data_IF_503422503672
#
_entry.id   IF_503422503672
#
_cell.length_a   1.000
_cell.length_b   1.000
_cell.length_c   1.000
_cell.angle_alpha   90.00
_cell.angle_beta   90.00
_cell.angle_gamma   90.00
#
_symmetry.space_group_name_H-M   'P 1'
#
loop_
_entity.id
_entity.type
_entity.pdbx_description
1 polymer ?
#
# COMPACT_ATOMS: atom_id res chain seq x y z
N UNK A 1 0.14 21.24 67.41
CA UNK A 1 0.06 19.93 66.18
C UNK A 1 0.02 20.65 64.81
N UNK A 2 0.95 20.47 64.47
CA UNK A 2 1.26 20.55 62.67
C UNK A 2 1.23 19.75 62.11
N UNK A 3 -0.11 18.86 60.98
CA UNK A 3 -0.14 18.07 60.20
C UNK A 3 0.53 18.12 59.36
N UNK A 4 2.06 16.84 59.33
CA UNK A 4 2.70 17.02 58.17
C UNK A 4 1.96 15.59 56.89
N UNK A 5 1.12 16.16 55.93
CA UNK A 5 0.75 15.91 54.71
C UNK A 5 1.86 14.94 54.08
N UNK A 6 2.39 13.82 53.85
CA UNK A 6 3.50 12.79 53.20
C UNK A 6 2.29 13.03 52.03
N UNK A 7 2.71 13.96 51.18
CA UNK A 7 2.21 13.41 49.70
C UNK A 7 2.90 11.88 48.78
N UNK A 8 2.42 10.93 48.83
CA UNK A 8 3.15 9.28 48.38
C UNK A 8 2.94 9.86 47.13
N UNK A 9 4.26 10.09 46.23
CA UNK A 9 4.14 9.92 44.38
C UNK A 9 4.32 8.59 44.31
N UNK A 10 3.23 7.86 44.22
CA UNK A 10 3.35 6.31 43.05
C UNK A 10 3.87 6.65 41.60
N UNK A 11 5.47 6.15 41.80
CA UNK A 11 6.09 6.21 40.45
C UNK A 11 4.93 4.89 39.64
N UNK A 12 4.25 5.62 38.72
CA UNK A 12 3.79 4.17 37.84
C UNK A 12 5.03 4.13 37.01
N UNK A 13 5.55 3.09 36.85
CA UNK A 13 6.55 2.34 35.63
C UNK A 13 5.65 2.35 34.34
N UNK A 14 5.82 3.11 33.31
CA UNK A 14 4.95 3.34 32.11
C UNK A 14 6.06 1.56 31.51
N UNK A 15 5.31 1.03 31.63
CA UNK A 15 5.83 -0.06 30.72
C UNK A 15 5.47 0.16 29.07
N UNK A 16 6.78 0.49 28.45
CA UNK A 16 6.48 0.55 27.20
C UNK A 16 6.17 -0.84 26.14
N UNK A 17 5.12 -0.61 25.55
CA UNK A 17 5.04 -1.98 24.64
C UNK A 17 5.92 -1.66 23.87
N UNK A 18 6.75 -2.21 23.51
CA UNK A 18 7.94 -2.81 22.48
C UNK A 18 6.56 -3.22 21.18
N UNK A 19 6.35 -2.44 20.61
CA UNK A 19 5.27 -2.86 19.39
C UNK A 19 6.13 -3.47 18.01
N UNK A 20 7.47 -3.26 18.52
CA UNK A 20 8.64 -3.71 17.28
C UNK A 20 8.98 -5.07 17.90
N UNK A 21 9.11 -6.04 16.70
CA UNK A 21 9.24 -7.60 17.13
C UNK A 21 10.40 -7.19 16.41
N UNK A 22 11.81 -7.66 17.34
CA UNK A 22 13.20 -7.33 17.26
C UNK A 22 13.86 -8.60 16.82
N UNK A 23 14.69 -8.18 15.66
CA UNK A 23 15.27 -9.37 15.22
C UNK A 23 16.44 -9.96 15.72
N UNK A 24 16.14 -11.43 16.61
CA UNK A 24 16.94 -12.01 17.49
C UNK A 24 17.18 -13.48 16.96
N UNK A 25 18.29 -14.20 16.63
CA UNK A 25 18.77 -14.92 16.53
C UNK A 25 18.57 -15.43 15.00
N UNK A 26 18.96 -14.02 14.50
CA UNK A 26 17.91 -14.29 13.13
C UNK A 26 16.28 -14.66 12.81
N UNK A 27 15.86 -14.88 13.79
CA UNK A 27 14.19 -14.51 13.46
C UNK A 27 13.58 -13.34 14.84
N UNK A 28 12.82 -12.92 13.65
CA UNK A 28 11.58 -11.86 14.67
C UNK A 28 10.37 -12.49 14.85
N UNK A 29 10.49 -12.41 16.15
CA UNK A 29 8.97 -13.24 16.63
C UNK A 29 8.85 -15.17 16.77
N UNK A 30 10.02 -15.40 16.66
CA UNK A 30 10.65 -16.65 16.39
C UNK A 30 10.39 -17.32 15.18
N UNK A 31 9.82 -17.02 14.48
CA UNK A 31 8.82 -17.22 13.13
C UNK A 31 9.00 -16.45 11.93
N UNK A 32 9.99 -15.23 11.63
CA UNK A 32 9.69 -14.66 10.92
C UNK A 32 11.43 -14.31 10.16
N UNK A 33 12.12 -15.24 9.28
CA UNK A 33 13.30 -15.03 9.19
C UNK A 33 13.94 -13.17 8.97
N UNK A 34 15.02 -13.07 9.55
CA UNK A 34 15.55 -12.03 9.57
C UNK A 34 17.26 -11.75 9.79
N UNK A 35 17.72 -10.49 8.95
CA UNK A 35 18.98 -10.43 8.49
C UNK A 35 19.40 -9.05 8.92
N UNK A 36 19.59 -8.15 9.98
CA UNK A 36 20.21 -6.69 9.99
C UNK A 36 18.46 -5.75 9.67
N UNK A 37 17.80 -6.48 10.09
CA UNK A 37 16.26 -5.78 10.10
C UNK A 37 15.29 -6.35 10.87
N UNK A 38 14.35 -5.39 11.64
CA UNK A 38 13.31 -5.80 12.75
C UNK A 38 12.14 -5.75 11.64
N UNK A 39 10.97 -6.47 12.40
CA UNK A 39 9.70 -6.78 12.07
C UNK A 39 8.97 -5.64 12.91
N UNK A 40 8.52 -4.46 12.07
CA UNK A 40 7.60 -3.82 12.76
C UNK A 40 5.92 -4.06 13.16
N UNK A 41 5.54 -4.31 11.90
CA UNK A 41 4.24 -4.68 11.70
C UNK A 41 4.08 -5.98 10.85
N UNK A 42 2.68 -7.07 10.54
CA UNK A 42 2.51 -7.80 9.72
C UNK A 42 1.06 -7.38 9.82
N UNK A 43 0.71 -7.19 8.23
CA UNK A 43 -0.74 -7.71 8.06
C UNK A 43 -1.15 -9.30 7.47
N UNK A 44 -1.84 -9.71 7.57
CA UNK A 44 -2.68 -10.97 7.07
C UNK A 44 -3.26 -10.20 5.65
N UNK A 45 -2.71 -11.16 4.88
CA UNK A 45 -3.74 -10.04 3.60
C UNK A 45 -5.29 -10.17 3.66
N UNK A 46 -5.88 -11.21 4.32
CA UNK A 46 -7.42 -10.66 4.53
C UNK A 46 -8.10 -9.44 5.26
N UNK A 47 -6.84 -9.02 6.14
CA UNK A 47 -6.78 -7.82 6.64
C UNK A 47 -6.85 -6.51 6.32
N UNK A 48 -6.09 -6.56 4.71
CA UNK A 48 -5.93 -5.86 3.72
C UNK A 48 -7.10 -5.94 2.66
N UNK A 49 -7.69 -6.12 3.11
CA UNK A 49 -9.17 -6.61 1.82
C UNK A 49 -9.04 -7.85 1.24
N UNK A 50 -8.17 -8.60 1.50
CA UNK A 50 -8.12 -10.04 0.90
C UNK A 50 -7.86 -10.35 -0.66
N UNK A 51 -8.16 -11.56 -1.23
CA UNK A 51 -7.53 -11.59 -2.54
C UNK A 51 -7.29 -13.14 -2.40
N UNK A 52 -7.02 -13.72 -3.40
CA UNK A 52 -6.12 -14.79 -3.58
C UNK A 52 -4.49 -14.47 -3.11
N UNK A 53 -3.99 -13.75 -4.13
CA UNK A 53 -2.95 -13.13 -3.78
C UNK A 53 -2.41 -11.76 -4.10
N UNK A 54 -0.78 -11.45 -3.12
CA UNK A 54 -0.62 -10.10 -3.50
C UNK A 54 0.24 -10.51 -4.03
N UNK A 55 0.90 -8.84 -5.06
CA UNK A 55 2.18 -9.66 -5.56
C UNK A 55 3.09 -8.70 -5.97
N UNK A 56 2.84 -7.00 -5.66
CA UNK A 56 3.97 -6.08 -5.80
C UNK A 56 3.86 -5.18 -5.11
N UNK A 57 4.28 -3.94 -4.86
CA UNK A 57 3.82 -2.95 -3.83
C UNK A 57 4.97 -1.60 -4.39
N UNK A 58 4.94 -0.59 -3.72
CA UNK A 58 5.28 0.56 -3.98
C UNK A 58 5.46 1.51 -2.80
N UNK A 59 6.50 2.56 -2.62
CA UNK A 59 6.32 3.35 -1.50
C UNK A 59 5.64 4.55 -2.18
N UNK A 60 5.14 5.39 -1.41
CA UNK A 60 5.02 6.78 -1.40
C UNK A 60 4.93 7.60 0.09
N UNK A 61 5.89 8.92 -0.44
CA UNK A 61 5.74 9.56 0.82
C UNK A 61 5.39 10.83 0.55
N UNK A 62 3.92 11.40 1.22
CA UNK A 62 3.69 12.67 1.42
C UNK A 62 4.53 13.61 1.30
N UNK A 63 5.50 14.26 1.19
CA UNK A 63 6.62 15.30 0.92
C UNK A 63 5.93 16.58 2.20
N UNK A 64 4.50 17.42 1.92
CA UNK A 64 4.10 18.34 2.52
C UNK A 64 3.87 17.50 4.26
N UNK A 65 2.91 16.72 4.45
CA UNK A 65 2.82 15.90 5.63
C UNK A 65 3.96 14.96 6.31
N UNK A 66 4.96 14.36 5.13
CA UNK A 66 5.59 13.77 5.87
C UNK A 66 4.68 12.14 5.98
N UNK A 67 3.58 11.98 5.84
CA UNK A 67 3.12 10.73 5.60
C UNK A 67 2.99 9.86 4.60
N UNK A 68 3.31 8.56 4.96
CA UNK A 68 4.07 7.77 4.39
C UNK A 68 2.97 6.49 4.02
N UNK A 69 3.22 5.97 2.80
CA UNK A 69 1.94 4.81 2.40
C UNK A 69 2.30 3.74 1.68
N UNK A 70 2.46 2.36 1.70
CA UNK A 70 2.07 1.41 1.12
C UNK A 70 1.15 1.20 0.08
N UNK A 71 1.67 1.34 -1.12
CA UNK A 71 1.01 1.13 -2.29
C UNK A 71 1.12 -0.67 -2.55
N UNK A 72 -0.07 -1.44 -2.03
CA UNK A 72 0.17 -3.44 -2.41
C UNK A 72 -0.73 -3.42 -3.21
N UNK A 73 0.10 -4.47 -4.29
CA UNK A 73 -1.12 -4.32 -5.26
C UNK A 73 -1.91 -6.51 -4.74
N UNK A 74 -2.78 -6.32 -5.09
CA UNK A 74 -3.58 -7.52 -4.40
C UNK A 74 -4.64 -7.98 -5.60
N UNK A 75 -4.63 -9.43 -5.90
CA UNK A 75 -5.28 -10.35 -7.18
C UNK A 75 -6.83 -9.16 -7.36
N UNK A 76 -7.32 -8.25 -6.66
CA UNK A 76 -8.27 -8.34 -6.87
C UNK A 76 -8.85 -6.62 -6.93
N UNK A 77 -7.46 -5.59 -6.94
CA UNK A 77 -7.07 -4.71 -6.28
C UNK A 77 -6.03 -4.00 -6.24
N UNK A 78 -5.78 -2.81 -5.75
CA UNK A 78 -4.36 -2.09 -4.95
C UNK A 78 -5.34 -1.34 -3.15
N UNK A 79 -4.48 -1.99 -2.52
CA UNK A 79 -5.32 -1.78 -0.95
C UNK A 79 -3.77 -0.51 -0.92
N UNK A 80 -4.21 0.20 0.28
CA UNK A 80 -3.56 1.95 -0.30
C UNK A 80 -3.36 1.87 2.52
N UNK A 81 -2.12 1.31 2.24
CA UNK A 81 -1.46 1.53 3.76
C UNK A 81 -0.60 2.67 4.19
N UNK A 82 -1.71 2.99 5.21
CA UNK A 82 -0.92 4.55 5.85
C UNK A 82 0.66 3.58 6.94
N UNK A 83 2.05 4.15 6.71
CA UNK A 83 2.53 3.38 7.38
C UNK A 83 3.92 4.60 8.30
N UNK A 84 3.02 5.66 8.37
CA UNK A 84 3.83 6.59 9.08
C UNK A 84 4.27 7.01 10.42
N UNK A 85 3.25 5.52 10.86
CA UNK A 85 3.69 5.10 12.24
C UNK A 85 3.78 3.39 12.29
N UNK A 86 4.95 3.08 11.50
CA UNK A 86 5.31 1.61 11.39
C UNK A 86 4.89 0.67 11.90
N UNK A 87 4.10 1.51 13.76
CA UNK A 87 4.01 0.22 14.67
C UNK A 87 2.57 0.26 14.66
N UNK A 88 1.64 1.10 14.05
CA UNK A 88 0.42 0.82 13.98
C UNK A 88 0.04 1.32 12.42
N UNK A 89 0.48 0.77 11.64
CA UNK A 89 -0.08 1.13 9.79
C UNK A 89 -1.46 0.74 9.63
N UNK A 90 -2.00 1.82 9.14
CA UNK A 90 -3.47 1.89 9.06
C UNK A 90 -4.01 1.29 7.53
N UNK A 91 -5.15 -0.06 7.05
CA UNK A 91 -5.20 0.11 5.86
C UNK A 91 -6.88 1.20 5.80
N UNK A 92 -6.48 2.19 4.63
CA UNK A 92 -6.94 3.37 4.74
C UNK A 92 -8.05 3.41 3.65
N UNK A 93 -7.63 2.41 2.25
CA UNK A 93 -8.38 2.63 1.37
C UNK A 93 -8.45 1.68 0.30
N UNK A 94 -8.93 0.99 -0.58
CA UNK A 94 -8.44 0.38 -1.83
C UNK A 94 -9.04 0.95 -3.15
N UNK A 95 -8.39 0.90 -4.15
CA UNK A 95 -9.13 0.99 -5.48
C UNK A 95 -9.39 -1.02 -5.92
N UNK A 96 -10.04 -1.16 -6.69
CA UNK A 96 -10.56 -1.90 -7.21
C UNK A 96 -10.26 -2.51 -8.20
N UNK A 97 -9.31 -3.83 -8.78
CA UNK A 97 -9.39 -3.75 -10.46
C UNK A 97 -10.05 -3.60 -11.36
N UNK A 98 -9.98 -2.77 -12.25
CA UNK A 98 -10.72 -2.47 -13.40
C UNK A 98 -11.62 -2.95 -13.96
N UNK A 99 -11.04 -4.46 -13.97
CA UNK A 99 -11.92 -5.31 -15.01
C UNK A 99 -12.10 -6.89 -13.85
N UNK A 100 -11.09 -7.51 -14.23
CA UNK A 100 -11.09 -8.69 -13.29
C UNK A 100 -9.98 -8.85 -12.63
N UNK A 101 -10.43 -10.26 -11.41
CA UNK A 101 -9.05 -10.55 -10.55
C UNK A 101 -8.44 -11.10 -11.89
N UNK A 102 -6.52 -10.61 -11.14
CA UNK A 102 -5.82 -11.32 -11.74
C UNK A 102 -4.65 -11.57 -10.75
N UNK A 103 -3.73 -12.70 -10.65
CA UNK A 103 -2.75 -12.75 -9.64
C UNK A 103 -1.55 -11.69 -10.52
N UNK A 104 -1.61 -11.51 -11.23
CA UNK A 104 -0.40 -10.72 -12.05
C UNK A 104 -1.13 -9.35 -12.20
N UNK A 105 -0.56 -8.10 -11.34
CA UNK A 105 0.11 -6.84 -11.34
C UNK A 105 1.01 -6.12 -11.34
N UNK A 106 1.19 -5.08 -11.26
CA UNK A 106 2.60 -4.14 -10.96
C UNK A 106 2.01 -2.58 -10.64
N UNK A 107 2.77 -1.71 -9.62
CA UNK A 107 2.34 -0.91 -9.37
C UNK A 107 4.16 0.01 -9.31
N UNK A 108 4.11 1.17 -9.95
CA UNK A 108 4.76 1.99 -9.59
C UNK A 108 4.22 3.65 -9.69
N UNK A 109 5.01 4.52 -8.78
CA UNK A 109 4.61 5.73 -8.46
C UNK A 109 5.49 6.60 -9.37
N UNK A 110 4.70 7.71 -9.90
CA UNK A 110 5.57 8.63 -10.23
C UNK A 110 5.12 10.09 -10.04
N UNK A 111 5.94 10.93 -9.26
CA UNK A 111 5.40 12.05 -8.28
C UNK A 111 4.25 11.56 -7.24
N UNK A 112 3.38 11.73 -7.59
CA UNK A 112 2.03 11.54 -6.39
C UNK A 112 0.78 11.12 -7.20
N UNK A 113 1.41 10.11 -8.11
CA UNK A 113 0.23 9.43 -9.45
C UNK A 113 0.88 8.03 -9.01
N UNK A 114 0.11 6.98 -8.31
CA UNK A 114 0.50 5.26 -8.66
C UNK A 114 -0.39 5.22 -10.45
N UNK A 115 0.54 4.07 -10.93
CA UNK A 115 0.62 3.39 -12.61
C UNK A 115 0.74 2.25 -11.86
N UNK A 116 -1.29 1.75 -12.49
CA UNK A 116 -1.01 0.40 -11.53
C UNK A 116 -1.73 -0.87 -13.19
N UNK A 117 -0.81 -1.48 -13.37
CA UNK A 117 -1.28 -2.48 -14.87
C UNK A 117 -1.68 -4.06 -14.05
N UNK A 118 -1.99 -4.67 -14.69
CA UNK A 118 -2.54 -5.68 -14.72
C UNK A 118 -2.69 -7.22 -15.59
N UNK A 119 -2.53 -8.48 -15.83
CA UNK A 119 -2.40 -9.17 -16.86
C UNK A 119 -3.97 -9.40 -17.12
N UNK A 120 -4.70 -8.74 -16.25
CA UNK A 120 -6.28 -9.36 -16.28
C UNK A 120 -6.77 -8.74 -17.93
N UNK A 121 -8.11 -9.30 -18.40
CA UNK A 121 -8.07 -8.77 -20.09
C UNK A 121 -9.05 -7.82 -19.69
N UNK A 122 -8.40 -6.89 -21.11
CA UNK A 122 -8.86 -5.22 -21.11
C UNK A 122 -8.74 -4.07 -19.99
N UNK A 123 -7.90 -4.66 -18.70
CA UNK A 123 -7.49 -4.05 -18.16
C UNK A 123 -6.60 -2.58 -18.04
N UNK A 124 -6.18 -2.58 -19.03
CA UNK A 124 -5.15 -1.43 -19.31
C UNK A 124 -4.65 -0.82 -17.87
N UNK A 125 -4.42 0.26 -17.87
CA UNK A 125 -3.60 0.77 -16.91
C UNK A 125 -4.51 1.92 -15.89
N UNK A 126 -5.02 1.98 -14.73
CA UNK A 126 -5.16 2.95 -13.46
C UNK A 126 -4.40 3.49 -13.46
N UNK A 127 -4.94 4.51 -12.95
CA UNK A 127 -3.80 5.87 -12.93
C UNK A 127 -4.63 6.65 -11.75
N UNK A 128 -4.13 6.79 -10.21
CA UNK A 128 -5.14 6.89 -8.88
C UNK A 128 -3.99 8.25 -8.21
N UNK A 129 -3.99 9.34 -8.55
CA UNK A 129 -3.42 10.35 -7.58
C UNK A 129 -4.11 10.15 -5.99
N UNK A 130 -2.26 9.82 -5.28
CA UNK A 130 -2.39 9.75 -3.83
C UNK A 130 -2.37 10.64 -3.10
N UNK A 131 -2.51 11.93 -3.71
CA UNK A 131 -3.48 12.84 -2.55
C UNK A 131 -4.41 12.46 -2.44
N UNK A 132 -5.32 12.18 -2.39
CA UNK A 132 -6.56 11.49 -2.62
C UNK A 132 -6.55 11.24 -0.70
N UNK A 133 -5.71 10.27 -0.67
CA UNK A 133 -5.22 9.25 0.68
C UNK A 133 -4.89 10.31 1.54
N UNK A 134 -4.43 11.58 1.78
CA UNK A 134 -4.16 12.80 2.56
C UNK A 134 -5.37 13.28 2.97
N UNK A 135 -6.48 12.72 2.32
CA UNK A 135 -8.03 13.80 2.94
C UNK A 135 -8.72 12.75 3.93
N UNK A 136 -7.93 11.44 4.08
CA UNK A 136 -8.70 10.70 4.58
C UNK A 136 -8.02 10.99 6.20
N UNK A 137 -9.07 11.21 7.13
CA UNK A 137 -8.78 11.02 8.70
C UNK A 137 -9.48 9.73 9.18
N UNK A 138 -8.78 9.14 9.52
CA UNK A 138 -9.67 7.57 10.53
C UNK A 138 -10.35 7.86 11.30
N UNK A 139 -10.05 8.86 12.62
CA UNK A 139 -10.49 9.07 13.56
C UNK A 139 -12.17 9.18 12.91
N UNK A 140 -12.47 9.77 11.79
CA UNK A 140 -13.44 10.88 11.74
C UNK A 140 -14.56 10.00 10.51
N UNK A 141 -13.64 9.17 9.45
CA UNK A 141 -14.03 8.30 8.36
C UNK A 141 -14.02 7.02 8.57
N UNK A 142 -15.18 5.59 8.15
CA UNK A 142 -15.19 4.41 8.62
C UNK A 142 -13.86 3.91 7.37
N UNK A 143 -12.93 2.96 7.23
CA UNK A 143 -11.65 2.78 6.72
C UNK A 143 -11.93 1.37 6.42
N UNK A 144 -11.60 0.57 5.18
CA UNK A 144 -11.40 0.98 4.40
C UNK A 144 -12.42 1.43 3.60
N UNK A 145 -12.11 2.73 2.81
CA UNK A 145 -12.88 3.50 1.68
C UNK A 145 -12.38 3.09 0.19
N UNK A 146 -13.91 2.34 -0.51
CA UNK A 146 -13.46 2.09 -1.98
C UNK A 146 -13.72 3.22 -2.65
N UNK A 147 -11.97 3.46 -2.93
CA UNK A 147 -11.58 4.83 -4.53
C UNK A 147 -11.84 3.93 -5.79
N UNK A 148 -12.39 5.06 -6.88
CA UNK A 148 -11.93 5.16 -7.64
C UNK A 148 -10.68 6.11 -8.38
N UNK A 149 -10.53 5.05 -9.88
CA UNK A 149 -8.91 5.72 -10.23
C UNK A 149 -9.32 7.41 -11.10
N UNK A 150 -8.32 8.00 -10.53
CA UNK A 150 -7.93 9.29 -11.23
C UNK A 150 -8.66 9.08 -13.17
N UNK A 151 -7.65 8.10 -13.72
CA UNK A 151 -7.99 8.48 -15.07
C UNK A 151 -7.55 6.60 -15.01
N UNK A 152 -8.03 6.39 -16.78
CA UNK A 152 -7.54 5.07 -17.14
C UNK A 152 -7.09 4.82 -18.67
N UNK A 153 -6.20 4.37 -18.50
CA UNK A 153 -5.26 4.34 -20.27
C UNK A 153 -5.13 3.37 -20.71
N UNK A 154 -6.53 3.02 -21.81
CA UNK A 154 -6.91 2.26 -22.28
C UNK A 154 -5.92 1.52 -24.04
N UNK A 155 -5.00 2.59 -24.01
CA UNK A 155 -3.88 2.27 -25.13
C UNK A 155 -3.33 0.77 -25.08
N UNK A 156 -3.66 -0.50 -24.02
CA UNK A 156 -3.30 -1.55 -24.41
C UNK A 156 -4.63 -2.46 -23.14
N UNK A 157 -4.08 -3.64 -24.00
CA UNK A 157 -5.38 -4.57 -22.71
C UNK A 157 -4.88 -5.01 -21.25
N UNK A 158 -3.88 -5.64 -21.47
CA UNK A 158 -3.17 -6.48 -20.58
C UNK A 158 -1.77 -5.94 -20.66
N UNK A 159 -1.17 -5.79 -19.49
CA UNK A 159 0.03 -5.36 -19.11
C UNK A 159 0.70 -5.89 -18.13
N UNK A 160 1.92 -7.00 -18.06
CA UNK A 160 2.76 -7.65 -17.03
C UNK A 160 3.39 -6.46 -15.97
N UNK A 161 4.07 -5.58 -16.69
CA UNK A 161 5.03 -5.07 -15.93
C UNK A 161 4.88 -3.68 -15.96
N UNK A 162 5.03 -2.59 -15.35
CA UNK A 162 5.70 -0.97 -15.57
C UNK A 162 6.69 -0.55 -15.09
N UNK A 163 7.51 0.01 -16.16
CA UNK A 163 8.90 0.56 -15.43
C UNK A 163 8.71 2.21 -15.47
N UNK A 164 9.58 2.60 -14.93
CA UNK A 164 9.37 4.38 -14.87
C UNK A 164 10.62 5.03 -14.54
N UNK A 165 11.06 5.93 -15.37
CA UNK A 165 12.14 7.04 -15.02
C UNK A 165 11.86 8.07 -14.47
N UNK A 166 12.32 7.93 -13.02
CA UNK A 166 11.33 8.95 -12.17
C UNK A 166 12.62 10.44 -12.50
N UNK A 167 13.61 10.52 -13.50
CA UNK A 167 13.70 11.95 -13.56
C UNK A 167 13.19 12.47 -14.72
N UNK A 168 12.76 12.00 -16.17
CA UNK A 168 11.92 12.00 -17.21
C UNK A 168 10.63 12.10 -16.77
N UNK A 169 10.07 11.23 -15.87
CA UNK A 169 8.75 10.75 -15.26
C UNK A 169 7.69 9.97 -16.17
N UNK A 170 8.32 9.31 -17.57
CA UNK A 170 8.47 8.63 -18.51
C UNK A 170 8.14 6.90 -18.24
N UNK A 171 6.66 6.33 -18.53
CA UNK A 171 6.36 4.76 -17.81
C UNK A 171 6.05 4.17 -18.94
N UNK A 172 6.96 3.07 -19.28
CA UNK A 172 7.29 1.95 -19.85
C UNK A 172 6.41 1.14 -19.26
N UNK A 173 5.16 0.73 -20.43
CA UNK A 173 4.89 -0.76 -20.06
C UNK A 173 5.50 -2.03 -20.65
N UNK A 174 5.68 -2.48 -19.94
CA UNK A 174 6.55 -4.24 -20.11
C UNK A 174 6.00 -5.47 -20.23
N UNK A 175 5.62 -5.73 -21.31
CA UNK A 175 4.87 -7.12 -21.80
C UNK A 175 3.43 -6.82 -21.95
N UNK A 176 3.01 -5.53 -22.71
CA UNK A 176 2.23 -4.66 -22.68
C UNK A 176 1.12 -5.81 -24.42
N UNK A 177 0.20 -6.37 -24.13
CA UNK A 177 -0.49 -6.77 -25.26
C UNK A 177 -1.78 -5.64 -25.95
N UNK A 178 -1.85 -5.40 -27.14
CA UNK A 178 -2.62 -4.29 -27.73
C UNK A 178 -3.62 -5.46 -28.78
N UNK A 179 -4.92 -5.17 -27.98
CA UNK A 179 -6.13 -5.67 -29.04
C UNK A 179 -5.58 -4.57 -30.55
N UNK A 180 -5.37 -5.57 -31.25
CA UNK A 180 -5.19 -5.16 -32.80
C UNK A 180 -6.90 -5.44 -33.22
N UNK A 181 -7.81 -4.97 -33.29
CA UNK A 181 -9.33 -5.13 -33.18
C UNK A 181 -9.01 -6.07 -34.89
N UNK A 182 -9.98 -7.24 -34.94
CA UNK A 182 -9.59 -8.03 -35.81
C UNK A 182 -9.17 -7.62 -37.03
N UNK A 183 -8.23 -8.03 -37.50
CA UNK A 183 -8.13 -7.68 -39.44
C UNK A 183 -9.00 -8.53 -40.31
N UNK A 184 -10.28 -8.95 -39.81
CA UNK A 184 -10.86 -9.27 -40.75
C UNK A 184 -12.40 -9.24 -40.85
N UNK A 185 -12.45 -7.51 -40.81
CA UNK A 185 -13.57 -6.30 -41.35
C UNK A 185 -13.05 -5.21 -41.96
N UNK A 186 -12.52 -5.74 -43.57
CA UNK A 186 -12.41 -4.97 -44.21
C UNK A 186 -12.75 -5.23 -45.59
#
# INVERSE_FOLDING_TARGET
MRIFTVLLFVFIAQTELQSQTICENNFAGGIYPCDGYDLFFYFPLEEIGGGEKGNDCCGWTHEPSGREFAVFCRSNGTAFVEITNPLQPLYLSELPTETEESIWRDVKVVGDYALIVSEADEHGMQVFDLNGLTSIDPDVINTPIVMEASAHYSGFGSCHNIAVNEDSQDAFAVGAYKWLDNLNSV
#
